data_IF_883133518703
#
_entry.id   IF_883133518703
#
_cell.length_a   1.000
_cell.length_b   1.000
_cell.length_c   1.000
_cell.angle_alpha   90.00
_cell.angle_beta   90.00
_cell.angle_gamma   90.00
#
_symmetry.space_group_name_H-M   'P 1'
#
loop_
_entity.id
_entity.type
_entity.pdbx_description
1 polymer ?
#
# COMPACT_ATOMS: atom_id res chain seq x y z
N UNK A 1 8.75 -13.89 -1.31
CA UNK A 1 8.62 -15.46 -0.45
C UNK A 1 7.93 -15.51 0.19
N UNK A 2 7.94 -14.48 2.00
CA UNK A 2 6.82 -14.72 2.71
C UNK A 2 5.00 -13.91 2.00
N UNK A 3 5.11 -13.31 1.13
CA UNK A 3 4.22 -13.00 0.11
C UNK A 3 3.19 -14.33 -0.38
N UNK A 4 3.93 -15.81 -0.66
CA UNK A 4 3.21 -17.07 -1.12
C UNK A 4 3.32 -17.93 -0.02
N UNK A 5 4.67 -18.44 0.62
CA UNK A 5 4.82 -19.24 1.63
C UNK A 5 3.80 -19.15 3.28
N UNK A 6 4.03 -17.61 3.48
CA UNK A 6 3.58 -17.23 4.58
C UNK A 6 5.22 -17.17 5.76
N UNK A 7 4.41 -16.24 6.68
CA UNK A 7 5.83 -16.03 7.55
C UNK A 7 6.76 -16.40 8.61
N UNK A 8 5.82 -17.94 8.62
CA UNK A 8 6.33 -18.95 9.54
C UNK A 8 6.65 -20.26 9.03
N UNK A 9 6.81 -20.14 7.75
CA UNK A 9 7.13 -21.11 6.81
C UNK A 9 8.62 -21.63 7.14
N UNK A 10 9.02 -22.67 6.63
CA UNK A 10 10.06 -23.21 7.00
C UNK A 10 11.21 -22.77 6.05
N UNK A 11 11.05 -22.16 4.46
CA UNK A 11 11.65 -21.68 3.84
C UNK A 11 11.92 -19.89 3.89
N UNK A 12 10.53 -19.53 4.14
CA UNK A 12 10.52 -18.44 4.77
C UNK A 12 11.78 -17.96 5.94
N UNK A 13 12.05 -19.13 6.97
CA UNK A 13 12.90 -19.07 8.05
C UNK A 13 14.45 -19.34 7.53
N UNK A 14 14.49 -20.03 6.57
CA UNK A 14 15.46 -20.49 5.69
C UNK A 14 16.56 -19.42 5.33
N UNK A 15 15.66 -18.23 4.52
CA UNK A 15 16.32 -17.24 4.03
C UNK A 15 16.55 -16.37 5.20
N UNK A 16 16.20 -16.40 6.74
CA UNK A 16 16.57 -15.25 7.76
C UNK A 16 17.91 -15.75 8.10
N UNK A 17 18.08 -17.39 8.29
CA UNK A 17 19.31 -17.79 7.84
C UNK A 17 20.71 -17.50 7.16
N UNK A 18 20.12 -17.28 6.33
CA UNK A 18 20.79 -17.08 5.00
C UNK A 18 21.57 -15.68 4.97
N UNK A 19 20.04 -14.57 5.24
CA UNK A 19 21.02 -13.12 5.30
C UNK A 19 21.69 -13.45 6.47
N UNK A 20 21.69 -13.48 7.83
CA UNK A 20 22.36 -13.72 8.88
C UNK A 20 24.04 -13.90 8.37
N UNK A 21 24.29 -14.73 7.64
CA UNK A 21 25.31 -15.61 7.29
C UNK A 21 25.96 -14.23 5.88
N UNK A 22 25.25 -13.62 5.55
CA UNK A 22 25.23 -12.67 4.55
C UNK A 22 26.28 -11.13 5.58
N UNK A 23 25.28 -11.08 6.71
CA UNK A 23 25.73 -9.89 7.27
C UNK A 23 27.09 -10.07 8.11
N UNK A 24 26.84 -11.64 8.53
CA UNK A 24 28.30 -11.79 8.91
C UNK A 24 29.83 -11.90 8.00
N UNK A 25 29.47 -12.03 6.45
CA UNK A 25 30.25 -11.86 5.28
C UNK A 25 30.96 -10.56 5.57
N UNK A 26 29.96 -9.65 5.46
CA UNK A 26 29.87 -8.01 5.19
C UNK A 26 30.58 -7.45 6.75
N UNK A 27 30.45 -7.96 7.54
CA UNK A 27 31.34 -7.24 8.87
C UNK A 27 32.61 -8.14 9.02
N UNK A 28 33.01 -8.92 8.21
CA UNK A 28 34.06 -9.56 8.41
C UNK A 28 35.08 -8.77 7.02
N UNK A 29 34.60 -8.27 5.97
CA UNK A 29 35.08 -7.43 5.05
C UNK A 29 34.90 -6.18 5.62
N UNK A 30 33.93 -5.63 6.46
CA UNK A 30 34.61 -4.31 7.30
C UNK A 30 35.49 -4.30 8.05
N UNK A 31 35.91 -5.31 8.49
CA UNK A 31 37.47 -5.47 9.79
C UNK A 31 38.43 -5.00 9.05
N UNK A 32 38.55 -5.83 7.71
CA UNK A 32 39.75 -5.61 6.98
C UNK A 32 39.67 -4.53 5.90
N UNK A 33 39.03 -3.28 5.74
CA UNK A 33 39.06 -2.76 5.21
C UNK A 33 39.68 -1.44 6.09
N UNK A 34 40.23 -0.53 4.78
CA UNK A 34 40.81 0.73 5.21
C UNK A 34 39.75 2.03 6.18
N UNK A 35 38.46 1.38 5.68
CA UNK A 35 37.60 2.69 6.19
C UNK A 35 36.66 1.95 7.26
N UNK A 36 36.60 2.75 8.36
CA UNK A 36 35.78 2.08 8.94
C UNK A 36 34.22 2.26 8.55
N UNK A 37 33.15 1.11 8.98
CA UNK A 37 31.72 0.99 8.63
C UNK A 37 30.93 0.59 10.20
N UNK A 38 29.94 1.18 9.73
CA UNK A 38 29.08 1.22 10.94
C UNK A 38 28.05 0.29 9.81
N UNK A 39 27.24 -0.48 10.03
CA UNK A 39 26.17 -1.05 9.66
C UNK A 39 24.55 -0.98 10.22
N UNK A 40 23.85 -0.70 9.65
CA UNK A 40 22.57 -0.25 10.52
C UNK A 40 21.65 -1.00 9.05
N UNK A 41 20.96 -2.64 9.47
CA UNK A 41 19.93 -3.15 9.26
C UNK A 41 18.61 -2.77 9.55
N UNK A 42 17.29 -2.26 8.47
CA UNK A 42 15.92 -1.98 8.32
C UNK A 42 15.69 -2.57 7.59
N UNK A 43 14.20 -2.99 8.36
CA UNK A 43 12.66 -3.07 7.46
C UNK A 43 11.67 -2.30 7.30
N UNK A 44 11.77 -1.90 6.36
CA UNK A 44 10.84 -1.28 5.44
C UNK A 44 9.36 -1.06 5.98
N UNK A 45 8.78 -2.77 6.27
CA UNK A 45 7.55 -2.89 6.88
C UNK A 45 7.83 -4.52 7.10
N UNK A 46 6.63 -4.52 8.07
CA UNK A 46 6.68 -6.27 8.73
C UNK A 46 5.90 -7.08 7.75
N UNK A 47 5.07 -7.94 7.80
CA UNK A 47 3.96 -9.09 7.25
C UNK A 47 2.69 -9.12 7.99
N UNK A 48 1.99 -9.15 7.35
CA UNK A 48 0.63 -9.71 8.03
C UNK A 48 0.32 -11.38 7.00
N UNK A 49 -0.28 -11.57 7.74
CA UNK A 49 -1.28 -13.18 7.31
C UNK A 49 -3.00 -13.23 6.92
N UNK A 50 -3.11 -13.78 6.37
CA UNK A 50 -4.60 -14.23 6.42
C UNK A 50 -5.63 -14.54 4.54
N UNK A 51 -6.45 -14.89 4.68
CA UNK A 51 -6.71 -15.71 3.98
C UNK A 51 -7.75 -14.32 2.78
N UNK A 52 -7.18 -14.06 1.60
CA UNK A 52 -7.42 -13.41 0.34
C UNK A 52 -9.02 -12.84 0.71
N UNK A 53 -9.34 -11.52 0.14
CA UNK A 53 -10.55 -11.18 0.40
C UNK A 53 -11.43 -11.84 -0.73
N UNK A 54 -10.75 -12.70 -1.86
CA UNK A 54 -11.31 -13.17 -2.85
C UNK A 54 -11.66 -14.69 -1.88
N UNK A 55 -10.27 -15.45 -1.37
CA UNK A 55 -11.38 -16.66 -0.68
C UNK A 55 -12.16 -16.39 0.27
N UNK A 56 -11.88 -15.18 0.98
CA UNK A 56 -13.26 -15.24 2.13
C UNK A 56 -14.92 -14.97 1.99
N UNK A 57 -14.67 -14.11 0.60
CA UNK A 57 -16.11 -13.40 -0.27
C UNK A 57 -16.06 -13.84 -1.40
N UNK A 58 -15.76 -14.54 -1.95
CA UNK A 58 -16.03 -15.22 -3.76
C UNK A 58 -15.90 -14.19 -4.64
N UNK A 59 -15.51 -12.45 -4.36
CA UNK A 59 -15.61 -11.85 -5.04
C UNK A 59 -13.97 -11.22 -4.73
N UNK A 60 -13.83 -10.41 -5.82
CA UNK A 60 -12.32 -9.14 -6.31
C UNK A 60 -12.65 -7.95 -5.13
N UNK A 61 -11.85 -7.63 -4.63
CA UNK A 61 -12.10 -5.94 -4.62
C UNK A 61 -13.04 -4.84 -5.40
N UNK A 62 -12.02 -5.18 -6.83
CA UNK A 62 -12.94 -4.84 -8.50
C UNK A 62 -14.28 -5.07 -8.78
N UNK A 63 -14.55 -6.24 -8.03
CA UNK A 63 -15.74 -7.06 -8.57
C UNK A 63 -16.83 -6.60 -7.18
N UNK A 64 -16.27 -5.95 -6.24
CA UNK A 64 -17.07 -5.54 -4.81
C UNK A 64 -17.51 -3.99 -5.18
N UNK A 65 -16.45 -3.55 -5.97
CA UNK A 65 -16.80 -1.55 -6.74
C UNK A 65 -17.67 -1.61 -7.54
N UNK A 66 -17.49 -2.54 -8.75
CA UNK A 66 -18.10 -2.66 -9.44
C UNK A 66 -19.61 -2.93 -9.68
N UNK A 67 -19.92 -3.90 -8.73
CA UNK A 67 -21.27 -4.05 -7.82
C UNK A 67 -22.12 -2.95 -8.06
N UNK A 68 -21.17 -1.66 -6.92
CA UNK A 68 -22.19 -0.83 -6.70
C UNK A 68 -21.83 0.56 -7.52
N UNK A 69 -21.56 0.15 -9.18
CA UNK A 69 -21.49 1.14 -9.80
C UNK A 69 -22.56 0.82 -11.31
N UNK A 70 -22.54 2.03 -12.07
CA UNK A 70 -23.01 1.88 -13.65
C UNK A 70 -22.44 0.18 -14.35
N UNK A 71 -22.86 -0.45 -14.63
CA UNK A 71 -22.62 -1.24 -15.22
C UNK A 71 -21.79 -1.14 -16.66
N UNK A 72 -22.11 -0.27 -17.55
CA UNK A 72 -21.02 0.23 -18.17
C UNK A 72 -19.59 0.92 -18.68
N UNK A 73 -19.48 1.42 -17.29
CA UNK A 73 -18.35 1.95 -16.74
C UNK A 73 -17.34 0.95 -16.62
N UNK A 74 -16.00 1.53 -17.80
CA UNK A 74 -14.93 0.70 -18.10
C UNK A 74 -13.68 0.70 -17.04
N UNK A 75 -13.85 -0.39 -16.81
CA UNK A 75 -12.84 -0.60 -14.90
C UNK A 75 -11.50 -1.11 -15.53
N UNK A 76 -10.40 -0.77 -15.30
CA UNK A 76 -9.23 -1.20 -15.28
C UNK A 76 -8.84 -1.34 -13.77
N UNK A 77 -8.09 -2.79 -13.76
CA UNK A 77 -8.11 -3.25 -12.40
C UNK A 77 -6.46 -3.96 -12.46
N UNK A 78 -5.60 -3.66 -11.03
CA UNK A 78 -4.23 -4.31 -10.86
C UNK A 78 -4.31 -5.28 -9.78
N UNK A 79 -4.53 -5.95 -8.97
CA UNK A 79 -4.54 -6.87 -8.00
C UNK A 79 -3.57 -7.43 -7.77
N UNK A 80 -2.84 -8.03 -8.86
CA UNK A 80 -2.00 -8.12 -8.25
C UNK A 80 -0.42 -7.85 -8.44
N UNK A 81 0.54 -7.16 -7.58
CA UNK A 81 1.58 -6.25 -7.92
C UNK A 81 2.80 -7.27 -7.66
N UNK A 82 3.84 -7.15 -8.74
CA UNK A 82 5.14 -7.86 -8.45
C UNK A 82 5.77 -6.62 -7.59
N UNK A 83 6.33 -7.02 -6.61
CA UNK A 83 7.20 -6.12 -5.42
C UNK A 83 7.85 -5.39 -6.00
N UNK A 84 8.50 -4.54 -7.44
CA UNK A 84 8.93 -3.91 -8.12
C UNK A 84 7.86 -2.27 -8.56
N UNK A 85 6.64 -2.82 -8.25
CA UNK A 85 5.09 -1.32 -8.31
C UNK A 85 5.02 -0.84 -6.95
N UNK A 86 5.79 -1.34 -6.17
CA UNK A 86 5.81 -0.86 -4.32
C UNK A 86 7.19 0.24 -4.70
N UNK A 87 8.29 0.07 -5.59
CA UNK A 87 9.09 1.21 -5.72
C UNK A 87 8.24 2.13 -6.75
N UNK A 88 7.69 1.65 -7.66
CA UNK A 88 7.16 2.59 -8.58
C UNK A 88 6.04 4.01 -8.04
N UNK A 89 5.17 3.03 -6.99
CA UNK A 89 4.56 3.82 -6.18
C UNK A 89 4.94 4.49 -5.97
N UNK A 90 5.90 4.66 -4.98
CA UNK A 90 7.39 5.79 -4.09
C UNK A 90 7.70 6.26 -5.27
N UNK A 91 8.20 5.98 -6.98
CA UNK A 91 8.70 6.76 -8.03
C UNK A 91 7.63 8.16 -8.45
N UNK A 92 6.68 7.23 -8.81
CA UNK A 92 5.04 7.87 -9.25
C UNK A 92 5.05 9.38 -8.24
N UNK A 93 5.22 9.12 -6.95
CA UNK A 93 5.28 9.97 -6.13
C UNK A 93 6.11 11.34 -5.98
N UNK A 94 7.34 10.60 -6.51
CA UNK A 94 8.53 11.88 -7.09
C UNK A 94 8.47 12.46 -7.83
N UNK A 95 7.78 12.00 -8.96
CA UNK A 95 7.43 12.87 -10.14
C UNK A 95 6.48 13.58 -10.18
N UNK A 96 5.14 13.20 -9.16
CA UNK A 96 4.05 13.93 -9.10
C UNK A 96 4.49 15.20 -8.36
N UNK A 97 5.71 15.15 -7.45
CA UNK A 97 6.47 16.04 -7.05
C UNK A 97 6.71 17.29 -8.40
N UNK A 98 7.18 16.82 -8.93
CA UNK A 98 7.53 17.57 -9.95
C UNK A 98 6.61 18.53 -11.10
N UNK A 99 5.70 17.92 -11.75
CA UNK A 99 4.72 17.83 -12.27
C UNK A 99 3.36 17.19 -12.73
N UNK A 100 2.35 18.12 -11.62
CA UNK A 100 1.34 17.08 -11.29
C UNK A 100 0.60 16.85 -13.12
N UNK A 101 0.74 16.85 -14.03
CA UNK A 101 0.12 16.91 -15.49
C UNK A 101 0.77 15.54 -16.02
N UNK A 102 1.77 14.83 -15.64
CA UNK A 102 2.93 13.74 -16.41
C UNK A 102 2.17 12.68 -15.52
N UNK A 103 1.56 12.28 -14.46
CA UNK A 103 1.11 11.70 -13.51
C UNK A 103 0.49 10.25 -14.50
N UNK A 104 -0.57 10.98 -15.29
CA UNK A 104 -1.52 10.07 -16.66
C UNK A 104 -0.21 9.71 -18.00
N UNK A 105 1.10 10.57 -18.17
CA UNK A 105 1.89 10.02 -19.17
C UNK A 105 3.02 9.45 -18.66
N UNK A 106 3.45 8.94 -17.01
CA UNK A 106 4.44 8.39 -16.48
C UNK A 106 3.83 6.99 -16.49
N UNK A 107 2.39 6.63 -16.16
CA UNK A 107 2.11 5.39 -16.17
C UNK A 107 2.05 4.71 -17.27
N UNK A 108 2.28 5.87 -18.72
CA UNK A 108 2.08 5.54 -20.31
C UNK A 108 3.34 5.40 -20.59
N UNK A 109 4.56 5.64 -19.92
CA UNK A 109 6.13 5.38 -20.43
C UNK A 109 6.28 3.83 -19.61
N UNK A 110 5.99 3.44 -18.55
CA UNK A 110 6.09 2.41 -18.02
C UNK A 110 5.19 1.22 -18.53
N UNK A 111 4.06 1.12 -18.79
CA UNK A 111 2.96 0.50 -19.10
C UNK A 111 3.64 0.24 -20.66
N UNK A 112 4.50 1.05 -21.86
CA UNK A 112 4.89 0.71 -22.76
C UNK A 112 6.17 0.16 -23.05
N UNK A 113 6.95 -0.15 -21.94
CA UNK A 113 8.46 -0.62 -21.93
C UNK A 113 8.57 -2.08 -21.18
N UNK A 114 7.46 -2.84 -21.29
CA UNK A 114 7.44 -3.96 -20.25
C UNK A 114 7.05 -5.07 -22.26
N UNK A 115 6.67 -4.55 -23.37
CA UNK A 115 6.14 -5.41 -23.91
C UNK A 115 7.79 -6.21 -24.90
N UNK A 116 9.05 -5.94 -24.44
CA UNK A 116 10.01 -6.50 -25.42
C UNK A 116 11.11 -6.58 -24.65
N UNK A 117 10.92 -7.96 -23.84
CA UNK A 117 12.17 -8.70 -23.17
C UNK A 117 11.38 -10.19 -23.01
N UNK A 118 11.91 -10.93 -23.77
CA UNK A 118 11.60 -12.78 -23.76
C UNK A 118 11.73 -13.41 -22.57
N UNK A 119 11.07 -13.10 -21.34
CA UNK A 119 10.40 -13.85 -20.45
C UNK A 119 9.23 -14.75 -21.18
N UNK A 120 9.37 -16.00 -20.37
CA UNK A 120 8.21 -16.91 -20.95
C UNK A 120 7.32 -16.38 -19.51
N UNK A 121 6.23 -15.83 -20.33
CA UNK A 121 4.71 -15.44 -18.91
C UNK A 121 4.51 -16.57 -18.50
N UNK A 122 4.46 -16.99 -17.63
CA UNK A 122 3.48 -18.44 -17.19
C UNK A 122 2.36 -18.30 -15.89
N UNK A 123 1.49 -18.12 -15.92
CA UNK A 123 -0.02 -17.94 -15.29
C UNK A 123 -0.53 -17.34 -15.34
N UNK A 124 -1.79 -16.38 -14.36
CA UNK A 124 -2.27 -15.17 -14.66
C UNK A 124 -1.79 -14.15 -15.36
N UNK A 125 -0.61 -14.06 -15.49
CA UNK A 125 -0.39 -13.21 -16.63
C UNK A 125 -0.08 -13.55 -17.79
N UNK A 126 0.20 -14.61 -18.05
CA UNK A 126 0.13 -15.13 -19.80
C UNK A 126 -1.47 -15.03 -19.66
N UNK A 127 -2.81 -15.84 -19.26
CA UNK A 127 -4.25 -15.36 -19.30
C UNK A 127 -4.51 -13.73 -19.45
N UNK A 128 -3.98 -12.82 -19.05
CA UNK A 128 -4.19 -11.62 -19.13
C UNK A 128 -3.28 -11.28 -20.52
N UNK A 129 -2.24 -11.66 -20.61
CA UNK A 129 -1.82 -11.35 -22.21
C UNK A 129 -2.95 -11.68 -22.99
N UNK A 130 -3.47 -13.20 -23.59
CA UNK A 130 -4.39 -13.78 -23.95
C UNK A 130 -5.60 -12.56 -24.07
N UNK A 131 -5.87 -12.66 -22.99
CA UNK A 131 -7.13 -11.61 -23.07
C UNK A 131 -6.89 -10.39 -23.25
N UNK A 132 -6.11 -9.31 -23.39
CA UNK A 132 -5.37 -7.91 -24.08
C UNK A 132 -5.45 -8.26 -25.73
N UNK A 133 -4.91 -9.49 -26.06
CA UNK A 133 -4.56 -9.38 -27.45
C UNK A 133 -5.99 -10.17 -28.28
N UNK A 134 -6.81 -10.55 -27.22
CA UNK A 134 -8.21 -10.75 -27.55
C UNK A 134 -9.00 -9.51 -27.57
N UNK A 135 -8.60 -8.50 -27.14
CA UNK A 135 -9.60 -7.17 -26.92
C UNK A 135 -10.23 -6.88 -25.79
N UNK A 136 -10.31 -8.34 -24.69
CA UNK A 136 -11.07 -8.28 -23.53
C UNK A 136 -10.52 -7.55 -22.11
N UNK A 137 -9.90 -7.11 -22.62
CA UNK A 137 -8.76 -6.29 -21.29
C UNK A 137 -9.20 -4.82 -21.67
N UNK A 138 -9.93 -3.92 -20.47
CA UNK A 138 -9.73 -2.28 -20.73
C UNK A 138 -8.20 -1.91 -20.37
N UNK A 139 -7.47 -1.14 -21.59
CA UNK A 139 -6.34 -0.16 -20.82
C UNK A 139 -6.51 0.55 -19.51
N UNK A 140 -5.10 1.29 -18.97
CA UNK A 140 -5.72 2.09 -17.84
C UNK A 140 -5.85 3.51 -18.92
N UNK A 141 -5.15 3.59 -20.00
CA UNK A 141 -5.97 4.69 -21.06
C UNK A 141 -7.89 4.81 -21.45
N UNK A 142 -7.84 3.77 -21.57
CA UNK A 142 -9.19 3.53 -22.18
C UNK A 142 -10.28 3.95 -20.55
N UNK A 143 -9.63 3.36 -19.45
CA UNK A 143 -10.38 3.03 -18.06
C UNK A 143 -10.97 4.56 -18.23
N UNK A 144 -12.43 4.78 -17.03
CA UNK A 144 -13.35 5.51 -16.55
C UNK A 144 -12.90 5.10 -15.16
N UNK A 145 -13.00 3.87 -14.40
CA UNK A 145 -11.92 3.60 -13.26
C UNK A 145 -11.07 3.06 -13.25
N UNK A 146 -10.18 2.81 -12.01
CA UNK A 146 -8.81 1.92 -12.35
C UNK A 146 -8.81 2.19 -10.58
N UNK A 147 -8.50 0.67 -10.56
CA UNK A 147 -8.37 -0.04 -9.59
C UNK A 147 -7.11 -0.70 -9.23
N UNK A 148 -6.03 0.07 -8.27
CA UNK A 148 -4.92 -0.73 -7.44
C UNK A 148 -5.43 -1.53 -6.38
N UNK A 149 -4.33 -2.52 -6.36
CA UNK A 149 -4.29 -3.37 -4.83
C UNK A 149 -2.99 -3.66 -4.43
N UNK A 150 -2.38 -3.49 -2.91
CA UNK A 150 -1.07 -3.76 -2.89
C UNK A 150 -1.60 -4.38 -0.89
N UNK A 151 -1.70 -5.32 -0.96
CA UNK A 151 -2.10 -6.71 0.48
C UNK A 151 -3.28 -6.08 0.47
N UNK A 152 -3.40 -5.47 1.83
CA UNK A 152 -5.02 -5.27 2.13
C UNK A 152 -5.51 -3.50 1.52
N UNK A 153 -4.76 -2.92 1.11
CA UNK A 153 -4.75 -1.70 0.71
C UNK A 153 -5.38 -1.75 -0.93
N UNK A 154 -6.46 -0.84 -1.13
CA UNK A 154 -6.88 -0.65 -2.38
C UNK A 154 -7.17 1.31 -2.50
N UNK A 155 -6.69 1.25 -4.16
CA UNK A 155 -6.58 2.40 -4.49
C UNK A 155 -7.38 2.90 -5.20
N UNK A 156 -8.60 3.62 -5.88
CA UNK A 156 -9.67 3.63 -6.52
C UNK A 156 -9.11 5.03 -7.18
N UNK A 157 -9.26 5.24 -8.37
CA UNK A 157 -9.08 6.63 -9.22
C UNK A 157 -10.27 6.67 -10.30
N UNK A 158 -11.25 7.63 -10.16
CA UNK A 158 -11.98 8.09 -11.01
C UNK A 158 -10.85 9.03 -12.65
N UNK A 159 -11.04 8.44 -13.72
CA UNK A 159 -10.39 9.19 -14.82
C UNK A 159 -10.74 10.11 -15.76
N UNK A 160 -12.10 9.82 -15.54
CA UNK A 160 -12.76 10.99 -15.84
C UNK A 160 -12.95 12.56 -15.90
N UNK A 161 -12.52 12.81 -14.52
CA UNK A 161 -12.60 13.83 -13.85
C UNK A 161 -10.88 14.40 -13.89
N UNK A 162 -10.87 15.84 -13.89
CA UNK A 162 -9.39 15.98 -14.00
C UNK A 162 -9.25 16.21 -12.37
N UNK A 163 -9.77 16.78 -11.72
CA UNK A 163 -9.48 16.81 -10.13
C UNK A 163 -9.94 15.54 -9.31
N UNK A 164 -9.33 15.45 -8.04
CA UNK A 164 -9.88 14.31 -6.87
C UNK A 164 -11.19 14.53 -6.51
N UNK A 165 -12.17 13.54 -6.73
CA UNK A 165 -13.58 13.82 -6.49
C UNK A 165 -13.81 13.62 -4.49
N UNK A 166 -14.57 14.34 -4.26
CA UNK A 166 -15.19 14.74 -3.13
C UNK A 166 -15.78 13.87 -2.52
N UNK A 167 -16.54 13.38 -1.46
CA UNK A 167 -17.38 12.39 -0.71
C UNK A 167 -18.96 13.32 -1.53
N UNK A 168 -18.94 14.39 -2.05
CA UNK A 168 -20.07 14.85 -1.96
C UNK A 168 -20.44 14.65 -3.64
N UNK A 169 -19.28 14.83 -4.30
CA UNK A 169 -19.22 14.58 -5.51
C UNK A 169 -19.52 13.38 -6.37
N UNK A 170 -18.53 12.03 -5.18
CA UNK A 170 -19.10 10.69 -5.49
C UNK A 170 -20.64 10.58 -4.96
N UNK A 171 -20.72 11.07 -4.23
CA UNK A 171 -22.52 10.81 -3.88
C UNK A 171 -23.12 11.08 -4.53
N UNK A 172 -23.08 12.37 -5.67
CA UNK A 172 -23.98 12.94 -6.68
C UNK A 172 -23.66 12.18 -7.87
N UNK A 173 -22.07 11.39 -8.50
CA UNK A 173 -22.16 10.60 -9.25
C UNK A 173 -22.49 9.46 -9.26
N UNK A 174 -22.62 8.80 -8.25
CA UNK A 174 -22.38 7.38 -7.78
C UNK A 174 -23.03 7.57 -6.45
N UNK A 175 -24.40 7.47 -6.23
CA UNK A 175 -25.21 7.91 -4.93
C UNK A 175 -25.05 6.20 -4.52
N UNK A 176 -24.58 6.20 -3.30
CA UNK A 176 -24.38 4.58 -2.15
C UNK A 176 -23.11 4.34 -2.46
N UNK A 177 -22.02 4.64 -3.62
CA UNK A 177 -20.83 3.81 -3.45
C UNK A 177 -20.17 4.01 -2.11
N UNK A 178 -19.62 5.02 -1.15
CA UNK A 178 -19.52 4.88 -0.16
C UNK A 178 -19.56 3.79 1.20
N UNK A 179 -20.87 4.33 1.25
CA UNK A 179 -21.74 3.30 2.08
C UNK A 179 -21.80 1.99 1.77
N UNK A 180 -21.95 1.38 0.78
CA UNK A 180 -21.99 0.33 0.06
C UNK A 180 -20.73 -0.20 -0.07
N UNK A 181 -19.39 0.39 0.03
CA UNK A 181 -18.09 -0.07 0.28
C UNK A 181 -17.79 -0.42 1.80
N UNK A 182 -18.53 0.48 2.74
CA UNK A 182 -18.01 0.46 4.35
C UNK A 182 -18.73 -0.96 5.07
N UNK A 183 -20.05 -0.49 3.93
CA UNK A 183 -20.85 -1.98 4.67
C UNK A 183 -20.82 -3.72 4.16
N UNK A 184 -19.42 -3.75 3.45
CA UNK A 184 -19.01 -4.64 2.62
C UNK A 184 -18.30 -5.17 3.70
N UNK A 185 -18.49 -6.61 5.01
CA UNK A 185 -17.62 -7.11 6.18
C UNK A 185 -15.76 -7.43 5.74
N UNK A 186 -15.37 -7.68 4.62
CA UNK A 186 -14.15 -7.18 4.08
C UNK A 186 -13.80 -5.97 4.49
N UNK A 187 -14.26 -4.87 4.09
CA UNK A 187 -13.80 -3.61 3.79
C UNK A 187 -13.69 -2.84 5.55
N UNK A 188 -12.59 -2.59 6.36
CA UNK A 188 -12.45 -1.81 8.13
C UNK A 188 -12.86 -0.43 6.93
N UNK A 189 -12.16 0.28 6.61
CA UNK A 189 -12.83 1.93 6.50
C UNK A 189 -12.07 2.29 4.76
N UNK A 190 -12.74 3.07 4.71
CA UNK A 190 -12.66 3.93 3.71
C UNK A 190 -12.05 5.45 3.83
N UNK A 191 -10.45 5.76 3.49
CA UNK A 191 -10.16 7.17 3.05
C UNK A 191 -10.75 8.00 2.21
N UNK A 192 -11.50 9.07 2.08
CA UNK A 192 -12.27 10.01 1.45
C UNK A 192 -12.44 11.48 1.72
N UNK A 193 -11.83 12.10 0.56
CA UNK A 193 -12.08 13.39 0.97
C UNK A 193 -13.61 14.34 0.65
N UNK A 194 -14.08 15.18 2.39
CA UNK A 194 -14.90 15.66 1.97
C UNK A 194 -14.90 17.56 2.21
N UNK A 195 -15.71 18.19 0.72
CA UNK A 195 -15.30 19.54 0.68
C UNK A 195 -15.84 20.12 2.10
N UNK A 196 -16.56 20.15 3.11
CA UNK A 196 -17.09 20.59 4.05
C UNK A 196 -16.31 19.86 5.33
N UNK A 197 -15.78 18.45 5.67
CA UNK A 197 -15.02 18.28 6.61
C UNK A 197 -13.77 18.14 6.45
N UNK A 198 -13.23 18.38 5.24
CA UNK A 198 -11.81 17.48 4.46
C UNK A 198 -11.13 15.74 4.73
N UNK A 199 -10.43 15.43 4.83
CA UNK A 199 -10.27 13.97 4.95
C UNK A 199 -10.89 13.09 6.23
N UNK A 200 -11.60 12.51 5.58
CA UNK A 200 -12.69 11.07 6.45
C UNK A 200 -12.19 9.84 6.36
N UNK A 201 -12.41 8.92 7.44
CA UNK A 201 -12.10 7.53 7.69
C UNK A 201 -13.20 7.11 7.93
N UNK A 202 -14.26 6.79 6.88
CA UNK A 202 -15.66 6.19 7.13
C UNK A 202 -15.83 4.53 7.11
N UNK A 203 -15.94 3.94 8.48
CA UNK A 203 -16.44 2.51 8.83
C UNK A 203 -17.84 2.53 8.59
N UNK A 204 -18.28 1.22 8.73
CA UNK A 204 -19.55 0.55 8.52
C UNK A 204 -20.12 1.32 9.43
N UNK A 205 -20.09 1.59 11.24
CA UNK A 205 -20.65 2.04 11.79
C UNK A 205 -20.33 3.25 12.66
N UNK A 206 -19.61 3.99 12.05
CA UNK A 206 -18.84 5.03 12.64
C UNK A 206 -17.59 5.98 11.67
N UNK A 207 -17.39 7.06 11.72
CA UNK A 207 -16.48 8.51 10.62
C UNK A 207 -15.41 8.88 12.06
N UNK A 208 -14.10 8.70 11.43
CA UNK A 208 -13.30 9.72 11.96
C UNK A 208 -13.02 11.03 11.17
N UNK A 209 -13.02 12.01 11.70
CA UNK A 209 -13.24 13.10 10.69
C UNK A 209 -11.49 13.61 11.13
N UNK A 210 -10.94 13.44 10.03
CA UNK A 210 -9.33 13.55 10.46
C UNK A 210 -8.52 15.16 10.84
N UNK A 211 -9.88 15.94 10.05
CA UNK A 211 -8.90 17.36 10.20
C UNK A 211 -8.99 17.57 11.65
N UNK A 212 -10.18 17.12 12.49
CA UNK A 212 -10.74 17.80 13.59
C UNK A 212 -10.43 16.61 14.91
N UNK A 213 -9.82 15.65 14.11
CA UNK A 213 -9.55 14.48 15.43
C UNK A 213 -10.76 14.33 16.16
N UNK A 214 -12.15 13.95 15.31
CA UNK A 214 -13.16 13.79 15.91
C UNK A 214 -13.92 12.25 15.21
N UNK A 215 -14.28 11.94 16.58
CA UNK A 215 -15.45 10.77 16.19
C UNK A 215 -16.70 10.65 16.51
N UNK A 216 -17.24 10.10 15.29
CA UNK A 216 -19.02 9.69 15.46
C UNK A 216 -19.11 8.70 15.45
N UNK A 217 -19.98 7.62 15.95
CA UNK A 217 -20.15 6.50 16.24
C UNK A 217 -18.92 5.61 16.41
N UNK A 218 -18.96 4.46 16.35
CA UNK A 218 -17.84 3.47 16.44
C UNK A 218 -16.42 4.54 15.70
N UNK A 219 -15.31 4.26 16.56
CA UNK A 219 -13.72 4.53 15.68
C UNK A 219 -13.49 3.70 14.84
N UNK A 220 -13.17 4.12 13.67
CA UNK A 220 -12.99 2.82 12.52
C UNK A 220 -11.69 3.05 12.63
N UNK A 221 -10.46 3.62 12.96
CA UNK A 221 -9.47 3.32 13.41
C UNK A 221 -8.97 2.98 14.57
N UNK A 222 -9.40 1.88 15.62
CA UNK A 222 -9.60 2.26 17.01
C UNK A 222 -8.33 0.78 17.03
N UNK A 223 -8.53 0.13 16.23
CA UNK A 223 -7.58 -1.03 16.30
C UNK A 223 -5.85 -0.80 15.67
N UNK A 224 -5.77 0.26 15.13
CA UNK A 224 -4.64 0.34 14.07
C UNK A 224 -3.82 1.18 15.20
N UNK A 225 -2.50 1.28 14.89
CA UNK A 225 -1.34 2.63 15.49
C UNK A 225 -1.95 3.64 15.80
N UNK A 226 -2.11 4.59 17.15
CA UNK A 226 -1.55 5.74 17.61
C UNK A 226 -1.81 6.74 16.52
N UNK A 227 -0.50 6.42 15.70
CA UNK A 227 -0.09 7.49 14.43
C UNK A 227 -0.91 7.33 13.08
N UNK A 228 -2.48 6.16 13.07
CA UNK A 228 -2.94 6.22 11.64
C UNK A 228 -3.73 7.03 11.51
N UNK A 229 -4.34 7.97 12.24
CA UNK A 229 -5.52 9.45 11.91
C UNK A 229 -4.23 10.33 11.13
N UNK A 230 -2.87 10.54 11.85
CA UNK A 230 -1.43 11.00 10.78
C UNK A 230 -1.23 10.92 9.99
N UNK A 231 -1.15 9.44 9.24
CA UNK A 231 -0.41 8.78 8.43
C UNK A 231 -1.79 9.13 7.37
N UNK A 232 -3.66 9.38 7.47
CA UNK A 232 -4.22 9.23 6.83
C UNK A 232 -4.38 10.63 6.31
N UNK A 233 -3.86 11.90 7.16
CA UNK A 233 -4.17 12.56 7.23
C UNK A 233 -2.93 13.09 5.85
N UNK A 234 -1.99 12.37 5.86
CA UNK A 234 -0.33 12.90 4.88
C UNK A 234 -0.65 12.11 3.83
N UNK A 235 -1.50 10.79 3.58
CA UNK A 235 -2.28 10.37 2.54
C UNK A 235 -2.81 10.90 1.76
N UNK A 236 -3.59 11.87 2.42
CA UNK A 236 -4.50 12.85 2.20
C UNK A 236 -4.30 13.69 0.97
N UNK A 237 -3.23 14.54 1.65
CA UNK A 237 -2.12 15.08 1.15
C UNK A 237 -1.35 15.42 -0.06
N UNK A 238 -1.04 14.02 -0.79
CA UNK A 238 -0.45 13.73 -1.86
C UNK A 238 -1.12 14.27 -3.01
N UNK A 239 -0.20 15.08 -4.23
CA UNK A 239 -1.14 15.55 -5.42
C UNK A 239 -2.05 14.29 -6.36
N UNK A 240 -1.14 13.20 -6.39
CA UNK A 240 -1.79 11.56 -6.44
C UNK A 240 -2.82 10.99 -5.39
N UNK A 241 -2.93 12.00 -4.24
CA UNK A 241 -4.05 10.78 -3.66
C UNK A 241 -5.34 10.22 -4.48
N UNK A 242 -5.43 8.99 -4.04
CA UNK A 242 -6.88 8.82 -4.57
C UNK A 242 -8.11 8.81 -4.37
N UNK A 243 -9.31 9.24 -5.48
CA UNK A 243 -10.35 9.57 -4.66
C UNK A 243 -10.97 8.42 -3.23
N UNK A 244 -10.70 7.17 -3.30
CA UNK A 244 -11.03 6.38 -2.78
C UNK A 244 -9.73 5.61 -1.98
N UNK A 245 -9.13 5.37 -0.50
CA UNK A 245 -8.38 4.54 -0.19
C UNK A 245 -8.70 4.02 0.91
N UNK A 246 -9.35 2.28 0.24
CA UNK A 246 -9.56 1.51 1.09
C UNK A 246 -8.91 0.40 1.76
N UNK A 247 -8.69 0.36 3.44
CA UNK A 247 -8.33 -0.56 3.59
C UNK A 247 -9.50 -1.92 4.28
N UNK A 248 -8.74 -2.85 3.95
CA UNK A 248 -9.34 -4.21 4.63
C UNK A 248 -9.76 -4.43 6.30
N UNK A 249 -10.24 -5.05 6.80
CA UNK A 249 -10.64 -5.24 7.96
C UNK A 249 -9.35 -5.36 8.58
N UNK A 250 -9.68 -5.54 9.86
CA UNK A 250 -8.38 -6.02 10.87
C UNK A 250 -8.89 -6.40 12.19
N UNK A 251 -8.95 -7.85 12.33
CA UNK A 251 -9.19 -8.31 14.00
C UNK A 251 -7.91 -8.63 14.75
N UNK A 252 -7.97 -7.58 15.82
CA UNK A 252 -7.06 -7.67 16.65
C UNK A 252 -6.81 -8.94 17.24
N UNK A 253 -7.58 -9.89 17.29
CA UNK A 253 -8.11 -11.15 18.04
C UNK A 253 -7.26 -12.30 17.44
N UNK A 254 -7.78 -12.70 16.13
CA UNK A 254 -6.95 -13.50 15.58
C UNK A 254 -5.48 -12.91 14.80
N UNK A 255 -5.18 -11.58 15.05
CA UNK A 255 -4.26 -10.89 13.89
C UNK A 255 -4.05 -10.98 12.76
N UNK A 256 -5.63 -11.18 12.14
CA UNK A 256 -5.56 -10.91 10.76
C UNK A 256 -6.34 -10.20 10.14
N UNK A 257 -5.95 -9.67 8.79
CA UNK A 257 -6.89 -8.68 7.79
C UNK A 257 -6.75 -9.84 6.58
N UNK A 258 -7.51 -9.27 5.28
CA UNK A 258 -7.37 -10.36 4.35
C UNK A 258 -6.59 -9.16 3.19
N UNK A 259 -5.84 -9.32 2.48
CA UNK A 259 -5.27 -9.02 1.19
C UNK A 259 -6.34 -8.90 0.23
N UNK A 260 -6.45 -7.85 -1.07
CA UNK A 260 -7.28 -7.89 -2.12
C UNK A 260 -6.82 -8.12 -3.22
N UNK A 261 -5.31 -8.73 -2.83
CA UNK A 261 -4.21 -9.62 -4.00
C UNK A 261 -4.64 -10.70 -3.65
N UNK A 262 -3.81 -12.05 -4.54
CA UNK A 262 -4.20 -13.17 -4.39
C UNK A 262 -2.89 -13.97 -3.76
N UNK A 263 -2.28 -12.98 -2.16
CA UNK A 263 -1.15 -13.37 -1.74
C UNK A 263 -1.78 -13.43 -0.23
N UNK A 264 -1.10 -14.62 0.35
CA UNK A 264 -1.55 -14.94 1.67
C UNK A 264 -0.66 -14.16 2.87
N UNK A 265 0.66 -13.59 2.26
CA UNK A 265 1.21 -12.76 2.78
C UNK A 265 0.92 -11.65 2.99
N UNK A 266 0.89 -10.44 2.89
CA UNK A 266 0.67 -9.45 3.01
C UNK A 266 1.22 -8.21 3.69
N UNK A 267 1.15 -7.04 2.76
CA UNK A 267 1.39 -5.49 3.82
C UNK A 267 1.17 -4.35 2.59
N UNK A 268 1.22 -3.56 2.79
CA UNK A 268 0.92 -2.10 2.03
C UNK A 268 -0.33 -1.47 2.62
N UNK A 269 -1.22 -1.47 3.49
CA UNK A 269 -2.04 -1.15 3.97
C UNK A 269 -2.07 -1.02 5.84
N UNK A 270 -3.19 -0.32 6.95
CA UNK A 270 -3.29 -0.98 8.11
C UNK A 270 -3.62 -1.90 8.83
N UNK A 271 -2.89 -2.70 10.10
CA UNK A 271 -3.16 -4.04 10.63
C UNK A 271 -2.44 -4.76 10.71
N UNK A 272 -2.15 -5.32 11.92
CA UNK A 272 -1.23 -6.86 12.14
C UNK A 272 0.22 -6.36 12.13
N UNK A 273 1.10 -7.16 11.76
CA UNK A 273 2.89 -7.61 11.99
C UNK A 273 3.02 -6.61 10.75
N UNK A 274 2.22 -5.91 9.70
CA UNK A 274 2.82 -5.34 8.91
C UNK A 274 3.22 -4.18 9.41
N UNK A 275 2.58 -3.28 10.07
CA UNK A 275 2.96 -1.87 10.53
C UNK A 275 3.81 -1.96 11.88
N UNK A 276 5.40 -3.45 11.92
CA UNK A 276 5.61 -3.25 13.24
C UNK A 276 7.56 -3.53 12.25
N UNK A 277 8.00 -2.40 11.55
CA UNK A 277 9.02 -2.48 11.15
C UNK A 277 9.87 -2.93 12.36
N UNK A 278 11.11 -2.98 11.53
CA UNK A 278 12.68 -2.98 12.91
C UNK A 278 14.26 -2.79 12.09
N UNK A 279 14.40 -2.42 13.16
CA UNK A 279 15.55 -1.37 13.05
C UNK A 279 16.51 -2.00 14.09
N UNK A 280 17.93 -2.45 13.09
CA UNK A 280 19.29 -3.03 13.99
C UNK A 280 20.48 -1.47 13.78
N UNK A 281 20.69 -1.07 14.56
CA UNK A 281 21.91 0.06 14.78
C UNK A 281 23.20 -0.20 15.98
N UNK A 282 24.05 0.31 15.70
CA UNK A 282 25.43 0.40 16.43
C UNK A 282 24.53 0.70 18.39
N UNK A 283 24.87 0.06 19.40
CA UNK A 283 24.56 0.39 20.38
C UNK A 283 24.80 1.90 21.06
N UNK A 284 25.80 2.29 20.33
CA UNK A 284 26.64 3.37 21.01
C UNK A 284 25.33 4.61 20.60
N UNK A 285 24.54 4.29 19.27
CA UNK A 285 23.76 5.49 18.46
C UNK A 285 22.36 5.87 19.71
N UNK A 286 21.97 4.80 20.41
CA UNK A 286 21.42 4.70 21.70
C UNK A 286 19.80 5.59 20.67
N UNK A 287 19.69 4.80 19.70
CA UNK A 287 18.48 5.07 18.99
C UNK A 287 16.79 4.43 19.98
N UNK A 288 16.97 3.78 20.87
CA UNK A 288 15.84 3.04 21.69
C UNK A 288 15.54 4.42 22.64
N UNK A 289 16.28 5.21 22.64
CA UNK A 289 15.68 6.73 23.23
C UNK A 289 14.85 7.78 21.80
N UNK A 290 14.99 7.27 20.86
CA UNK A 290 14.12 8.39 19.87
C UNK A 290 12.98 7.77 19.78
N UNK A 291 11.97 8.79 19.59
CA UNK A 291 10.30 8.71 19.46
C UNK A 291 10.62 8.36 17.67
N UNK A 292 10.74 7.21 16.91
CA UNK A 292 10.67 7.43 15.36
C UNK A 292 9.19 7.22 14.48
N UNK A 293 8.37 7.80 14.26
CA UNK A 293 7.79 8.04 13.12
C UNK A 293 7.74 8.53 11.81
N UNK A 294 7.59 7.09 11.03
CA UNK A 294 7.65 7.29 9.41
C UNK A 294 9.47 7.18 9.27
N UNK A 295 9.43 7.17 8.06
CA UNK A 295 10.53 6.89 7.52
C UNK A 295 11.49 8.34 7.02
N UNK A 296 11.18 9.46 6.71
CA UNK A 296 11.72 11.05 7.16
C UNK A 296 12.37 10.80 8.59
N UNK A 297 11.40 11.31 9.63
CA UNK A 297 12.29 10.95 10.76
C UNK A 297 13.14 10.13 11.51
N UNK A 298 13.52 9.05 10.67
CA UNK A 298 14.42 7.99 10.89
C UNK A 298 15.77 8.40 9.93
N UNK A 299 15.19 9.29 8.65
CA UNK A 299 16.39 9.51 8.07
C UNK A 299 17.16 10.65 8.72
N UNK A 300 16.34 11.34 9.24
CA UNK A 300 17.18 12.67 10.18
C UNK A 300 17.92 12.08 11.72
N UNK A 301 17.23 11.22 11.61
CA UNK A 301 17.88 10.26 12.85
C UNK A 301 19.53 9.80 12.39
N UNK A 302 19.37 9.22 11.48
CA UNK A 302 20.54 8.54 10.80
C UNK A 302 21.61 8.95 10.36
N UNK A 303 20.51 10.25 9.73
CA UNK A 303 21.73 11.65 8.69
C UNK A 303 22.55 12.25 10.26
N UNK A 304 21.68 12.31 11.15
CA UNK A 304 22.44 13.29 12.18
C UNK A 304 23.98 12.11 13.02
N UNK A 305 23.37 10.62 13.42
CA UNK A 305 24.70 10.02 13.48
C UNK A 305 25.93 9.60 12.78
N UNK A 306 25.60 9.81 11.16
CA UNK A 306 26.51 9.84 10.43
C UNK A 306 26.98 11.40 10.29
N UNK A 307 26.86 12.10 10.57
CA UNK A 307 27.39 13.71 10.30
C UNK A 307 28.27 13.49 11.70
N UNK A 308 27.69 12.88 12.62
CA UNK A 308 28.59 12.77 14.43
C UNK A 308 30.00 11.68 13.87
N UNK A 309 30.30 11.02 13.20
CA UNK A 309 31.23 10.17 13.10
C UNK A 309 32.48 10.80 12.71
N UNK A 310 33.43 10.46 12.92
CA UNK A 310 35.14 10.64 12.82
C UNK A 310 34.99 10.54 11.33
N UNK A 311 35.76 11.27 10.93
CA UNK A 311 36.12 11.00 9.41
C UNK A 311 37.36 10.53 9.45
#
# INVERSE_FOLDING_TARGET
>A
MAHHSGIVDRDSLRVLSQLDRAFARVERAAQAADRPYQFVILSDHGQTQGATFKQRYGVTLKQAIQKLLPRDLKIHARLQTDEEWGHVAALVSEVAQQDPYMLGRFVRTVTRQRTEDGEVAVGPDYQRMLDEQAGRVITAEEAQLIVLASGNLGLVYFTDWQERLTLEALEAHFPGLVDGLVRHPGIGFVLVRSERYGPLAIGARGIYYLAQDRVTGENPLAYFSLHAPMLLRRADLYDNAPDLLINSFYDPVADEACAFEELIGFHGGLGGGQNRPFLLSPVAWQLRNESIVGAEQLYRVLKRQVDAMPG
#
